data_IF_405017032949
#
_entry.id   IF_405017032949
#
_cell.length_a   1.000
_cell.length_b   1.000
_cell.length_c   1.000
_cell.angle_alpha   90.00
_cell.angle_beta   90.00
_cell.angle_gamma   90.00
#
_symmetry.space_group_name_H-M   'P 1'
#
loop_
_entity.id
_entity.type
_entity.pdbx_description
1 polymer ?
#
# COMPACT_ATOMS: atom_id res chain seq x y z
N UNK A 1 -16.46 -12.69 8.60
CA UNK A 1 -17.65 -12.46 8.53
C UNK A 1 -18.76 -13.55 9.97
N UNK A 2 -19.26 -12.88 10.21
CA UNK A 2 -20.93 -12.70 11.21
C UNK A 2 -21.98 -13.73 10.50
N UNK A 3 -22.07 -15.09 11.12
CA UNK A 3 -23.08 -15.50 10.95
C UNK A 3 -24.60 -15.77 12.43
N UNK A 4 -25.65 -15.32 12.10
CA UNK A 4 -26.56 -15.54 13.08
C UNK A 4 -27.78 -16.32 12.64
N UNK A 5 -28.47 -16.50 13.49
CA UNK A 5 -29.85 -17.06 13.55
C UNK A 5 -30.71 -16.08 14.58
N UNK A 6 -31.86 -15.83 13.66
CA UNK A 6 -32.87 -14.90 14.36
C UNK A 6 -34.01 -15.67 15.19
N UNK A 7 -34.69 -14.76 15.90
CA UNK A 7 -35.73 -15.95 16.44
C UNK A 7 -36.34 -16.50 15.86
N UNK A 8 -37.07 -15.52 14.63
CA UNK A 8 -37.75 -16.87 13.41
C UNK A 8 -36.66 -17.87 12.96
N UNK A 9 -36.00 -18.14 13.52
CA UNK A 9 -35.10 -19.55 12.65
C UNK A 9 -34.45 -19.22 11.74
N UNK A 10 -34.58 -17.76 11.21
CA UNK A 10 -34.03 -17.53 10.15
C UNK A 10 -32.44 -17.18 10.52
N UNK A 11 -31.65 -17.67 9.06
CA UNK A 11 -29.97 -17.43 9.06
C UNK A 11 -29.75 -15.80 8.33
N UNK A 12 -28.84 -15.24 8.71
CA UNK A 12 -28.05 -14.47 8.64
C UNK A 12 -26.77 -13.75 8.51
N UNK A 13 -26.55 -13.30 7.42
CA UNK A 13 -24.85 -13.34 7.28
C UNK A 13 -24.36 -11.65 7.36
N UNK A 14 -23.45 -10.94 8.05
CA UNK A 14 -22.94 -9.68 7.84
C UNK A 14 -21.65 -10.29 7.67
N UNK A 15 -21.00 -9.53 6.03
CA UNK A 15 -19.43 -9.43 6.00
C UNK A 15 -18.94 -7.83 6.19
N UNK A 16 -17.81 -8.02 6.35
CA UNK A 16 -16.86 -7.23 6.56
C UNK A 16 -15.97 -7.26 5.42
N UNK A 17 -15.61 -6.64 4.56
CA UNK A 17 -14.43 -6.17 3.74
C UNK A 17 -13.52 -6.33 4.12
N UNK A 18 -13.01 -5.50 5.44
CA UNK A 18 -11.91 -4.93 5.71
C UNK A 18 -10.88 -4.23 4.63
N UNK A 19 -9.92 -4.04 4.67
CA UNK A 19 -8.85 -3.16 3.40
C UNK A 19 -9.21 -4.53 2.18
N UNK A 20 -10.39 -4.30 1.22
CA UNK A 20 -10.65 -5.37 0.90
C UNK A 20 -9.65 -5.52 -0.06
N UNK A 21 -8.42 -4.75 -0.25
CA UNK A 21 -7.05 -5.42 -1.37
C UNK A 21 -7.69 -5.16 -3.19
N UNK A 22 -6.76 -5.38 -3.51
CA UNK A 22 -6.59 -5.06 -5.23
C UNK A 22 -6.10 -6.66 -5.81
N UNK A 23 -7.31 -7.15 -7.07
CA UNK A 23 -6.97 -8.07 -7.56
C UNK A 23 -5.53 -8.27 -8.26
N UNK A 24 -4.91 -9.16 -8.74
CA UNK A 24 -3.84 -9.56 -9.18
C UNK A 24 -2.51 -8.75 -8.86
N UNK A 25 -1.99 -8.41 -7.42
CA UNK A 25 -1.38 -7.77 -6.57
C UNK A 25 -0.14 -9.26 -6.79
N UNK A 26 0.94 -8.89 -6.97
CA UNK A 26 2.38 -9.94 -6.74
C UNK A 26 2.20 -10.26 -5.32
N UNK A 27 2.51 -11.67 -5.14
CA UNK A 27 2.54 -12.40 -3.70
C UNK A 27 0.89 -12.65 -3.48
N UNK A 28 0.40 -11.50 -3.11
CA UNK A 28 -1.14 -11.80 -2.81
C UNK A 28 -2.20 -12.38 -3.24
N UNK A 29 -3.44 -13.27 -3.10
CA UNK A 29 -4.43 -13.76 -3.41
C UNK A 29 -5.30 -12.98 -3.85
N UNK A 30 -6.18 -12.84 -4.63
CA UNK A 30 -7.13 -12.28 -4.96
C UNK A 30 -7.82 -11.67 -3.76
N UNK A 31 -8.73 -10.28 -3.64
CA UNK A 31 -9.86 -10.59 -2.77
C UNK A 31 -10.89 -11.74 -2.73
N UNK A 32 -11.13 -12.34 -1.95
CA UNK A 32 -12.13 -13.65 -1.66
C UNK A 32 -13.85 -13.05 -2.23
N UNK A 33 -14.32 -13.81 -3.44
CA UNK A 33 -15.34 -13.46 -3.94
C UNK A 33 -16.41 -13.96 -2.89
N UNK A 34 -17.39 -12.93 -2.62
CA UNK A 34 -18.65 -13.26 -1.63
C UNK A 34 -19.66 -13.41 -1.75
N UNK A 35 -20.10 -14.70 -1.32
CA UNK A 35 -21.82 -15.01 -2.03
C UNK A 35 -22.88 -14.82 -0.83
N UNK A 36 -23.86 -14.92 -1.25
CA UNK A 36 -25.16 -14.77 -0.42
C UNK A 36 -24.87 -13.85 0.89
N UNK A 37 -24.62 -12.42 1.13
CA UNK A 37 -25.20 -11.32 2.42
C UNK A 37 -25.89 -10.94 2.39
N UNK A 38 -26.52 -10.90 3.33
CA UNK A 38 -27.73 -10.06 4.10
C UNK A 38 -26.93 -8.13 4.16
N UNK A 39 -26.52 -8.28 4.84
CA UNK A 39 -25.97 -6.95 5.52
C UNK A 39 -23.84 -7.09 4.92
N UNK A 40 -23.52 -6.18 4.73
CA UNK A 40 -22.29 -5.88 3.84
C UNK A 40 -21.73 -3.96 4.55
N UNK A 41 -20.55 -4.46 5.08
CA UNK A 41 -19.46 -3.24 5.45
C UNK A 41 -18.34 -2.96 4.41
N UNK A 42 -18.29 -2.72 3.36
CA UNK A 42 -17.52 -2.38 3.01
C UNK A 42 -16.56 -0.76 2.90
N UNK A 43 -14.74 -1.00 2.78
CA UNK A 43 -14.00 0.14 3.05
C UNK A 43 -14.53 0.60 1.58
N UNK A 44 -13.80 2.22 2.18
CA UNK A 44 -14.02 3.52 1.21
C UNK A 44 -12.87 4.48 1.15
N UNK A 45 -11.88 3.80 1.13
CA UNK A 45 -10.14 4.52 0.76
C UNK A 45 -10.39 5.31 -0.30
N UNK A 46 -10.07 4.74 -1.17
CA UNK A 46 -10.21 5.26 -2.53
C UNK A 46 -11.49 5.68 -3.47
N UNK A 47 -12.82 5.25 -2.37
CA UNK A 47 -14.29 5.55 -2.81
C UNK A 47 -14.82 6.77 -3.96
N UNK A 48 -13.73 7.54 -4.16
CA UNK A 48 -13.98 8.65 -5.16
C UNK A 48 -12.41 9.28 -6.44
N UNK A 49 -11.64 8.02 -6.34
CA UNK A 49 -10.83 8.10 -7.29
C UNK A 49 -10.68 6.36 -7.89
N UNK A 50 -9.92 7.17 -9.14
CA UNK A 50 -9.64 5.74 -9.89
C UNK A 50 -7.50 5.58 -9.52
N UNK A 51 -7.30 4.68 -9.21
CA UNK A 51 -5.87 4.24 -9.60
C UNK A 51 -5.63 4.67 -10.92
N UNK A 52 -4.86 5.81 -11.35
CA UNK A 52 -4.62 6.37 -12.46
C UNK A 52 -3.35 5.45 -13.35
N UNK A 53 -2.95 4.36 -12.73
CA UNK A 53 -1.32 3.80 -13.06
C UNK A 53 -2.07 2.58 -13.12
N UNK A 54 -2.07 1.84 -14.68
CA UNK A 54 -2.48 0.29 -15.33
C UNK A 54 -1.09 -0.45 -14.93
N UNK A 55 -0.01 0.54 -14.92
CA UNK A 55 1.23 -0.02 -14.94
C UNK A 55 2.28 0.37 -14.19
N UNK A 56 2.17 0.17 -12.93
CA UNK A 56 2.64 1.29 -11.53
C UNK A 56 4.53 0.66 -11.58
N UNK A 57 4.29 -0.24 -12.15
CA UNK A 57 5.81 -1.19 -12.18
C UNK A 57 7.11 -0.10 -13.31
N UNK A 58 6.42 0.33 -14.19
CA UNK A 58 6.52 1.07 -15.20
C UNK A 58 7.12 2.42 -15.02
N UNK A 59 6.06 3.10 -14.08
CA UNK A 59 6.77 4.73 -13.05
C UNK A 59 7.90 4.13 -12.41
N UNK A 60 7.52 3.11 -12.02
CA UNK A 60 8.65 3.04 -10.99
C UNK A 60 10.13 2.38 -11.23
N UNK A 61 10.60 1.92 -12.37
CA UNK A 61 11.44 1.86 -13.03
C UNK A 61 11.60 2.86 -14.23
N UNK A 62 11.35 3.72 -14.32
CA UNK A 62 11.32 5.39 -14.71
C UNK A 62 11.80 6.20 -13.60
N UNK A 63 11.27 6.05 -12.67
CA UNK A 63 11.87 6.95 -11.29
C UNK A 63 12.86 6.88 -10.84
N UNK A 64 13.34 5.16 -10.64
CA UNK A 64 14.62 4.65 -10.31
C UNK A 64 15.25 5.08 -11.50
N UNK A 65 15.36 4.79 -12.54
CA UNK A 65 16.60 4.90 -13.63
C UNK A 65 16.73 6.38 -13.98
N UNK A 66 15.66 7.29 -13.85
CA UNK A 66 15.85 8.96 -13.74
C UNK A 66 17.12 9.45 -12.67
N UNK A 67 16.53 8.87 -11.41
CA UNK A 67 17.08 8.89 -10.33
C UNK A 67 18.64 8.65 -9.87
N UNK A 68 18.97 7.27 -10.39
CA UNK A 68 19.89 6.74 -10.60
C UNK A 68 21.14 7.19 -11.49
N UNK A 69 20.48 7.79 -12.73
CA UNK A 69 21.82 8.62 -13.97
C UNK A 69 21.88 10.00 -13.38
N UNK A 70 21.03 10.42 -12.35
CA UNK A 70 22.07 12.01 -11.89
C UNK A 70 22.48 11.40 -10.62
N UNK A 71 22.62 9.92 -10.47
CA UNK A 71 24.01 10.08 -8.98
C UNK A 71 22.92 10.06 -7.56
N UNK A 72 21.58 9.83 -7.95
CA UNK A 72 20.26 10.39 -6.78
C UNK A 72 20.20 8.81 -6.25
N UNK A 73 19.98 9.00 -5.64
CA UNK A 73 19.02 7.59 -4.21
C UNK A 73 17.63 8.10 -4.52
N UNK A 74 16.53 6.99 -4.58
CA UNK A 74 15.40 6.91 -4.33
C UNK A 74 14.92 6.15 -2.53
N UNK A 75 14.23 6.85 -2.33
CA UNK A 75 13.75 6.81 -0.75
C UNK A 75 12.21 6.58 -0.89
N UNK A 76 11.77 5.46 -0.48
CA UNK A 76 10.82 4.86 -0.42
C UNK A 76 10.34 4.52 0.66
N UNK A 77 9.30 5.59 1.31
CA UNK A 77 8.94 5.47 2.58
C UNK A 77 7.77 4.20 2.52
N UNK A 78 7.28 3.08 2.85
CA UNK A 78 6.75 1.84 2.67
C UNK A 78 6.14 1.14 4.23
N UNK A 79 5.23 0.77 4.17
CA UNK A 79 4.87 -0.18 5.61
C UNK A 79 5.49 -1.34 5.79
N UNK A 80 6.04 -1.72 6.70
CA UNK A 80 6.78 -2.81 7.35
C UNK A 80 6.23 -4.27 7.15
N UNK A 81 4.92 -4.55 6.51
CA UNK A 81 4.35 -5.75 6.18
C UNK A 81 3.49 -5.35 5.02
N UNK A 82 3.24 -6.08 3.89
CA UNK A 82 2.27 -5.92 2.32
C UNK A 82 3.18 -5.51 1.85
N UNK A 83 3.65 -3.99 1.94
CA UNK A 83 4.22 -3.02 0.77
C UNK A 83 5.33 -3.33 0.61
N UNK A 84 6.37 -3.63 1.59
CA UNK A 84 8.00 -3.92 1.59
C UNK A 84 8.15 -4.91 0.70
N UNK A 85 7.31 -5.82 1.05
CA UNK A 85 7.64 -7.38 0.42
C UNK A 85 7.16 -7.09 -1.23
N UNK A 86 5.93 -6.63 -1.16
CA UNK A 86 5.88 -6.35 -2.59
C UNK A 86 6.15 -5.29 -3.40
N UNK A 87 7.41 -4.19 -3.14
CA UNK A 87 8.34 -3.58 -3.27
C UNK A 87 9.65 -4.39 -4.34
N UNK A 88 10.27 -4.77 -2.90
CA UNK A 88 11.17 -6.10 -2.98
C UNK A 88 11.29 -7.38 -3.90
N UNK A 89 10.03 -7.70 -4.69
CA UNK A 89 9.47 -8.89 -5.41
C UNK A 89 9.78 -7.95 -6.62
N UNK A 90 8.82 -6.55 -6.85
CA UNK A 90 8.86 -5.94 -7.97
C UNK A 90 9.93 -5.49 -8.88
N UNK A 91 10.56 -4.69 -7.22
CA UNK A 91 12.66 -4.70 -7.61
C UNK A 91 13.32 -5.74 -8.16
N UNK A 92 12.98 -6.67 -7.45
CA UNK A 92 14.20 -8.47 -8.11
C UNK A 92 13.34 -8.18 -9.34
N UNK A 93 12.31 -8.36 -10.18
CA UNK A 93 11.68 -8.57 -11.36
C UNK A 93 12.11 -7.88 -12.00
N UNK A 94 12.05 -6.40 -12.25
CA UNK A 94 12.58 -5.34 -12.92
C UNK A 94 14.49 -6.08 -13.01
N UNK A 95 15.14 -5.69 -12.55
CA UNK A 95 16.29 -6.21 -12.06
C UNK A 95 16.68 -7.24 -13.08
N UNK A 96 15.98 -8.38 -12.90
CA UNK A 96 16.64 -9.48 -14.17
C UNK A 96 15.74 -9.24 -14.92
N UNK A 97 14.96 -8.80 -15.45
CA UNK A 97 14.72 -8.26 -16.79
C UNK A 97 15.52 -7.17 -17.25
N UNK A 98 16.40 -6.42 -16.39
CA UNK A 98 17.80 -5.28 -16.83
C UNK A 98 16.82 -4.33 -17.28
N UNK A 99 15.36 -3.94 -16.57
CA UNK A 99 14.79 -2.12 -16.83
C UNK A 99 15.24 -1.82 -15.56
N UNK A 100 16.04 -1.70 -14.69
CA UNK A 100 16.48 -1.09 -13.68
C UNK A 100 18.23 -1.63 -13.37
N UNK A 101 18.82 -0.74 -13.20
CA UNK A 101 20.18 -1.05 -12.71
C UNK A 101 20.43 -1.93 -11.36
N UNK A 102 21.49 -2.71 -11.70
CA UNK A 102 22.07 -3.36 -9.96
C UNK A 102 22.55 -2.10 -9.36
N UNK A 103 21.87 -1.84 -8.52
CA UNK A 103 22.03 -1.04 -6.94
C UNK A 103 21.89 -1.45 -5.89
N UNK A 104 22.44 -0.54 -4.83
CA UNK A 104 22.25 -1.34 -3.57
C UNK A 104 20.88 -0.95 -2.92
N UNK A 105 20.37 -2.02 -2.76
CA UNK A 105 19.00 -1.68 -2.25
C UNK A 105 18.70 -2.55 -0.40
N UNK A 106 18.74 -1.21 0.18
CA UNK A 106 18.49 -1.04 1.73
C UNK A 106 17.21 -0.74 2.27
N UNK A 107 16.96 -2.24 3.04
CA UNK A 107 15.78 -2.15 3.82
C UNK A 107 15.89 -1.82 5.25
N UNK A 108 15.44 -1.08 5.60
CA UNK A 108 15.76 -0.08 6.71
C UNK A 108 14.81 0.11 8.31
N UNK A 109 14.67 -1.41 8.51
CA UNK A 109 13.24 -1.48 9.23
C UNK A 109 13.10 -2.93 10.30
N UNK A 110 13.39 -2.79 11.11
CA UNK A 110 13.42 -4.76 12.10
C UNK A 110 12.38 -4.95 11.60
N UNK A 111 11.12 -4.32 11.70
CA UNK A 111 9.82 -4.35 11.85
C UNK A 111 9.67 -5.21 9.97
N UNK A 112 10.59 -4.51 9.01
CA UNK A 112 10.26 -5.07 7.34
C UNK A 112 11.02 -6.30 7.80
N UNK A 113 12.05 -6.38 7.70
CA UNK A 113 12.61 -7.37 7.59
C UNK A 113 12.16 -8.69 8.29
N UNK A 114 11.89 -8.55 9.77
CA UNK A 114 10.83 -9.88 10.40
C UNK A 114 9.66 -9.95 9.67
N UNK A 115 8.74 -9.39 9.01
CA UNK A 115 7.72 -9.45 8.10
C UNK A 115 8.18 -10.34 6.88
N UNK A 116 9.06 -9.63 6.44
CA UNK A 116 9.54 -10.15 4.88
C UNK A 116 9.51 -11.81 5.38
N UNK A 117 10.54 -11.80 6.36
CA UNK A 117 11.24 -13.57 6.39
C UNK A 117 10.06 -14.28 7.35
N UNK A 118 8.68 -13.97 7.27
CA UNK A 118 7.74 -14.34 8.02
C UNK A 118 6.64 -14.56 6.54
N UNK A 119 6.72 -13.57 5.83
CA UNK A 119 6.46 -13.87 4.02
C UNK A 119 6.95 -15.24 3.64
N UNK A 120 7.57 -14.94 3.50
CA UNK A 120 8.98 -16.05 2.83
C UNK A 120 8.91 -17.49 3.80
N UNK A 121 8.08 -17.51 4.80
CA UNK A 121 7.89 -18.67 4.94
C UNK A 121 6.79 -19.56 4.52
N UNK A 122 5.16 -18.39 4.74
CA UNK A 122 4.57 -18.95 4.40
C UNK A 122 3.86 -18.79 2.97
N UNK A 123 4.26 -19.72 2.42
CA UNK A 123 4.15 -19.88 1.03
C UNK A 123 2.52 -20.18 0.79
N UNK A 124 2.05 -21.11 1.17
CA UNK A 124 0.29 -20.83 0.84
C UNK A 124 -0.37 -19.94 1.16
N UNK A 125 -0.12 -18.92 1.67
CA UNK A 125 -0.97 -17.56 1.62
C UNK A 125 -0.14 -16.20 0.36
N UNK A 126 0.45 -16.90 -0.46
CA UNK A 126 1.17 -16.30 -1.67
C UNK A 126 0.21 -16.84 -2.89
N UNK A 127 0.32 -15.73 -3.90
CA UNK A 127 -0.18 -16.26 -4.81
C UNK A 127 0.58 -17.32 -5.93
N UNK A 128 0.15 -18.06 -6.95
CA UNK A 128 0.72 -19.20 -7.37
C UNK A 128 2.09 -18.42 -8.79
N UNK A 129 2.34 -17.59 -8.66
CA UNK A 129 3.32 -16.60 -9.52
C UNK A 129 4.56 -16.91 -8.03
N UNK A 130 4.68 -16.35 -7.02
CA UNK A 130 5.35 -16.33 -5.72
C UNK A 130 5.57 -17.83 -5.23
N UNK A 131 4.58 -18.51 -5.28
CA UNK A 131 4.77 -19.71 -4.95
C UNK A 131 5.44 -20.83 -6.00
N UNK A 132 5.79 -20.18 -7.32
CA UNK A 132 6.54 -20.92 -8.56
C UNK A 132 7.76 -20.61 -8.16
N UNK A 133 8.23 -19.16 -7.61
CA UNK A 133 9.79 -18.83 -7.74
C UNK A 133 10.54 -19.91 -6.36
N UNK A 134 9.70 -19.97 -5.38
CA UNK A 134 9.79 -21.07 -4.41
C UNK A 134 10.05 -21.98 -4.76
N UNK A 135 9.43 -22.95 -5.50
CA UNK A 135 10.02 -24.30 -6.30
C UNK A 135 10.88 -24.04 -6.95
N UNK A 136 11.65 -23.30 -7.66
CA UNK A 136 12.47 -22.81 -8.26
C UNK A 136 13.62 -22.44 -7.56
N UNK A 137 13.71 -22.32 -6.20
CA UNK A 137 14.89 -22.15 -5.47
C UNK A 137 15.33 -20.51 -5.10
N UNK A 138 14.24 -19.67 -5.80
CA UNK A 138 14.48 -18.63 -6.05
C UNK A 138 14.28 -17.34 -4.79
N UNK A 139 14.88 -16.44 -4.45
CA UNK A 139 14.34 -15.63 -2.99
C UNK A 139 13.76 -14.42 -4.32
N UNK A 140 12.65 -15.03 -3.34
CA UNK A 140 11.29 -13.74 -4.16
C UNK A 140 11.65 -12.41 -3.50
N UNK A 141 11.90 -12.33 -2.22
CA UNK A 141 11.83 -10.80 -1.37
C UNK A 141 13.31 -10.13 -1.39
N UNK A 142 14.30 -10.76 -2.84
CA UNK A 142 15.63 -10.00 -2.89
C UNK A 142 15.91 -9.69 -3.78
N UNK A 143 16.59 -8.36 -4.22
CA UNK A 143 17.46 -8.34 -5.57
C UNK A 143 18.79 -8.75 -5.15
N UNK A 144 19.52 -8.40 -6.37
CA UNK A 144 21.15 -9.06 -6.14
C UNK A 144 21.71 -8.56 -5.10
N UNK A 145 21.61 -7.64 -5.03
CA UNK A 145 22.43 -6.44 -3.83
C UNK A 145 21.41 -5.91 -2.43
N UNK A 146 20.39 -6.85 -2.32
CA UNK A 146 19.81 -6.21 -0.87
C UNK A 146 20.40 -6.34 -0.04
N UNK A 147 20.37 -5.42 1.01
CA UNK A 147 20.91 -5.59 2.53
C UNK A 147 19.88 -5.15 3.65
N UNK A 148 19.50 -6.32 4.29
CA UNK A 148 18.85 -5.65 5.27
C UNK A 148 19.31 -5.56 6.76
N UNK A 149 18.92 -3.89 7.39
CA UNK A 149 19.52 -3.44 8.03
C UNK A 149 18.97 -3.16 9.62
N UNK A 150 19.14 -3.96 10.06
CA UNK A 150 18.38 -4.51 11.44
C UNK A 150 18.94 -3.27 12.67
N UNK A 151 20.41 -3.22 12.82
CA UNK A 151 21.07 -2.31 14.10
C UNK A 151 21.01 -0.85 13.48
N UNK A 152 21.14 0.12 14.64
CA UNK A 152 21.10 1.50 14.93
C UNK A 152 22.46 2.08 14.17
N UNK A 153 23.70 1.31 14.08
CA UNK A 153 24.88 1.66 13.75
C UNK A 153 24.94 1.28 12.08
N UNK A 154 24.18 0.31 11.72
CA UNK A 154 23.85 0.32 10.67
C UNK A 154 22.98 0.62 9.71
N UNK A 155 21.91 1.36 10.23
CA UNK A 155 20.84 2.47 9.67
C UNK A 155 21.72 3.51 9.22
N UNK A 156 22.50 3.83 10.66
CA UNK A 156 23.40 5.45 10.44
C UNK A 156 24.15 5.31 9.15
N UNK A 157 24.97 4.20 9.06
CA UNK A 157 25.73 4.19 7.87
C UNK A 157 25.31 4.19 6.35
N UNK A 158 24.27 3.40 6.16
CA UNK A 158 23.27 4.03 5.13
C UNK A 158 23.23 5.60 4.67
N UNK A 159 23.73 6.40 5.73
CA UNK A 159 23.36 7.95 5.61
C UNK A 159 24.80 8.37 4.76
N UNK A 160 25.88 7.29 5.21
CA UNK A 160 27.27 8.18 4.82
C UNK A 160 27.59 6.92 3.50
N UNK A 161 26.52 6.41 2.89
CA UNK A 161 26.42 6.18 1.65
C UNK A 161 26.19 7.10 0.66
N UNK A 162 27.68 7.16 -0.67
CA UNK A 162 27.44 8.44 -1.57
C UNK A 162 26.70 8.13 -2.64
N UNK A 163 26.47 6.85 -2.92
CA UNK A 163 26.77 6.05 -3.91
C UNK A 163 25.36 6.10 -4.10
N UNK A 164 24.64 5.62 -5.78
CA UNK A 164 23.27 6.37 -5.77
C UNK A 164 22.52 4.64 -5.45
N UNK A 165 21.46 4.32 -4.85
CA UNK A 165 21.09 3.28 -3.97
C UNK A 165 19.49 3.31 -3.72
N UNK A 166 18.86 2.40 -3.38
CA UNK A 166 16.93 2.46 -3.00
C UNK A 166 16.88 2.32 -1.36
N UNK A 167 16.42 3.28 -0.70
CA UNK A 167 16.44 3.12 0.54
C UNK A 167 14.93 2.89 0.99
N UNK A 168 14.29 1.60 1.43
CA UNK A 168 12.74 0.84 1.72
C UNK A 168 12.95 1.11 3.44
N UNK A 169 12.28 2.22 3.97
CA UNK A 169 11.95 2.66 4.92
C UNK A 169 10.60 2.90 5.54
N UNK A 170 10.27 2.26 6.57
CA UNK A 170 9.08 2.15 8.13
C UNK A 170 9.17 3.55 8.24
N UNK A 171 8.03 4.81 8.96
CA UNK A 171 6.47 4.33 8.10
C UNK A 171 6.24 4.55 7.32
N UNK A 172 5.50 4.36 6.40
CA UNK A 172 4.93 4.89 4.83
C UNK A 172 4.24 5.96 4.76
N UNK A 173 3.81 6.30 6.12
CA UNK A 173 3.39 8.35 6.28
C UNK A 173 4.30 9.02 6.60
N UNK A 174 5.18 8.25 7.29
CA UNK A 174 6.45 9.70 7.95
C UNK A 174 5.68 10.18 9.32
N UNK A 175 5.07 9.26 9.75
CA UNK A 175 4.71 9.56 10.99
C UNK A 175 5.66 9.35 12.26
N UNK A 176 6.91 8.15 11.82
CA UNK A 176 7.97 8.52 12.26
C UNK A 176 8.51 7.27 12.39
N UNK A 177 9.96 6.80 12.64
CA UNK A 177 10.82 5.67 12.53
C UNK A 177 11.60 6.12 11.86
N UNK A 178 12.93 5.06 11.22
CA UNK A 178 14.16 5.23 10.55
C UNK A 178 14.59 6.47 9.00
N UNK A 179 13.33 6.42 8.52
CA UNK A 179 13.07 7.00 7.46
C UNK A 179 13.17 8.37 7.70
N UNK A 180 12.81 8.75 8.71
CA UNK A 180 12.80 10.17 9.03
C UNK A 180 14.38 10.70 8.95
N UNK A 181 15.55 9.97 9.54
CA UNK A 181 16.86 10.22 9.28
C UNK A 181 17.29 10.13 8.22
N UNK A 182 16.85 9.27 7.01
CA UNK A 182 17.36 9.28 5.81
C UNK A 182 17.07 10.27 4.94
N UNK A 183 15.39 10.97 5.19
CA UNK A 183 15.11 12.24 4.83
C UNK A 183 15.71 13.02 4.53
N UNK A 184 15.85 13.44 6.34
CA UNK A 184 17.10 14.87 6.80
C UNK A 184 17.96 14.87 6.23
N UNK A 185 18.58 13.73 5.77
CA UNK A 185 19.81 13.79 5.02
C UNK A 185 19.85 14.50 3.30
N UNK A 186 18.69 13.91 3.03
CA UNK A 186 18.13 13.34 1.12
C UNK A 186 17.39 14.70 0.97
N UNK A 187 16.14 14.91 1.75
CA UNK A 187 15.48 16.25 1.14
C UNK A 187 16.48 17.21 0.79
N UNK A 188 16.80 18.48 1.57
CA UNK A 188 17.88 18.95 0.68
C UNK A 188 19.08 18.95 -1.02
N UNK A 189 18.52 17.78 -1.31
CA UNK A 189 19.41 17.45 -2.28
C UNK A 189 18.80 17.31 -3.73
N UNK A 190 17.95 18.14 -5.01
CA UNK A 190 17.31 17.66 -5.56
C UNK A 190 17.37 16.30 -6.55
N UNK A 191 18.72 15.96 -6.41
CA UNK A 191 19.29 14.85 -7.28
C UNK A 191 18.75 13.66 -6.82
N UNK A 192 17.86 13.61 -5.21
CA UNK A 192 17.08 12.52 -4.56
C UNK A 192 15.88 12.63 -4.85
N UNK A 193 14.95 11.25 -5.27
CA UNK A 193 13.80 11.15 -5.12
C UNK A 193 13.51 10.45 -4.29
N UNK A 194 12.24 11.18 -3.40
CA UNK A 194 11.30 10.67 -2.55
C UNK A 194 10.25 9.92 -3.43
N UNK A 195 9.82 8.36 -3.38
CA UNK A 195 8.80 8.13 -4.07
C UNK A 195 7.89 7.45 -2.90
N UNK A 196 6.64 7.80 -2.97
CA UNK A 196 5.51 7.35 -2.24
C UNK A 196 4.28 6.49 -2.78
N UNK A 197 4.65 5.38 -2.27
CA UNK A 197 3.64 3.93 -3.13
C UNK A 197 2.58 3.43 -2.60
N UNK A 198 1.59 4.36 -1.52
CA UNK A 198 1.00 4.02 -0.88
C UNK A 198 -0.39 5.58 -0.17
N UNK A 199 -1.31 5.23 0.08
CA UNK A 199 -2.05 6.40 0.81
C UNK A 199 -1.79 7.25 1.42
N UNK A 200 -1.31 8.20 1.61
CA UNK A 200 -0.85 9.45 2.38
C UNK A 200 -2.03 10.23 3.25
N UNK A 201 -2.55 10.11 4.65
CA UNK A 201 -3.53 10.65 5.17
C UNK A 201 -3.33 11.95 5.87
N UNK A 202 -4.64 12.58 5.53
CA UNK A 202 -4.34 13.94 6.26
C UNK A 202 -3.75 14.21 7.33
N UNK A 203 -3.23 15.35 7.62
CA UNK A 203 -2.33 15.48 9.05
C UNK A 203 -0.63 15.03 8.86
N UNK A 204 -0.30 13.90 7.75
CA UNK A 204 0.83 13.13 7.60
C UNK A 204 2.04 14.06 7.13
N UNK A 205 3.23 13.55 7.26
CA UNK A 205 4.08 14.59 6.96
C UNK A 205 4.58 14.07 5.41
N UNK A 206 4.01 12.80 4.92
CA UNK A 206 4.02 12.65 3.17
C UNK A 206 2.62 12.91 2.71
N UNK A 207 1.54 13.51 3.18
CA UNK A 207 0.70 14.13 2.87
C UNK A 207 1.18 15.66 2.40
N UNK A 208 1.53 16.09 3.50
CA UNK A 208 1.92 17.51 3.47
C UNK A 208 2.97 17.57 2.01
N UNK A 209 4.37 16.42 1.98
CA UNK A 209 5.36 16.62 1.07
C UNK A 209 4.30 16.82 -0.66
N UNK A 210 3.49 15.66 -0.67
CA UNK A 210 2.74 15.69 -1.90
C UNK A 210 1.98 16.57 -2.03
N UNK A 211 1.72 17.73 -1.46
CA UNK A 211 0.49 19.25 -1.24
C UNK A 211 2.09 20.11 -1.94
N UNK A 212 2.74 19.92 -1.51
CA UNK A 212 4.27 20.83 -2.11
C UNK A 212 4.87 21.67 -1.20
N UNK A 213 4.55 20.98 0.41
CA UNK A 213 4.87 21.99 1.46
C UNK A 213 6.59 21.74 1.29
N UNK A 214 7.37 23.16 1.09
CA UNK A 214 8.67 23.14 1.06
C UNK A 214 9.60 23.48 1.94
N UNK A 215 8.81 23.16 3.41
CA UNK A 215 9.46 22.79 4.79
C UNK A 215 8.66 21.44 5.14
N UNK A 216 9.85 20.40 6.06
CA UNK A 216 8.81 19.61 6.89
C UNK A 216 9.60 19.91 8.26
N UNK A 217 8.87 19.32 9.17
CA UNK A 217 9.37 19.60 10.68
C UNK A 217 9.99 18.13 10.69
N UNK A 218 11.17 17.90 11.03
CA UNK A 218 11.51 16.43 11.52
C UNK A 218 12.58 16.35 12.75
N UNK A 219 12.57 15.86 13.84
CA UNK A 219 12.98 15.96 14.96
C UNK A 219 13.68 16.85 15.67
N UNK A 220 12.60 18.06 15.49
CA UNK A 220 12.59 19.64 16.21
C UNK A 220 12.56 20.47 15.01
N UNK A 221 13.11 20.18 13.74
CA UNK A 221 13.98 21.13 12.89
C UNK A 221 13.13 21.09 11.25
N UNK A 222 13.49 22.50 10.97
CA UNK A 222 12.41 22.14 9.61
C UNK A 222 13.52 22.22 8.02
N UNK A 223 13.20 21.09 7.29
CA UNK A 223 14.15 20.50 6.60
C UNK A 223 13.59 21.38 5.44
N UNK A 224 14.20 21.69 4.38
CA UNK A 224 14.12 21.81 3.20
C UNK A 224 13.57 21.00 2.13
N UNK A 225 12.21 20.34 1.72
CA UNK A 225 12.27 19.73 0.38
C UNK A 225 12.76 20.07 -0.73
N UNK A 226 14.14 19.95 -1.17
CA UNK A 226 14.39 20.17 -2.57
C UNK A 226 14.31 18.65 -3.34
N UNK A 227 14.65 17.67 -3.13
CA UNK A 227 14.42 16.74 -3.70
C UNK A 227 13.34 16.53 -4.58
N UNK A 228 12.93 15.62 -5.51
CA UNK A 228 12.07 15.07 -6.06
C UNK A 228 10.80 14.70 -5.32
N UNK A 229 10.09 15.05 -5.30
CA UNK A 229 8.64 14.16 -4.60
C UNK A 229 7.40 13.67 -5.07
N UNK A 230 7.43 12.53 -5.42
CA UNK A 230 6.42 12.06 -6.52
C UNK A 230 5.52 10.59 -5.75
N UNK A 231 4.42 10.23 -6.34
CA UNK A 231 3.73 9.52 -5.82
C UNK A 231 3.24 8.20 -6.90
N UNK A 232 3.51 6.26 -6.46
CA UNK A 232 2.50 5.97 -7.61
C UNK A 232 1.43 5.05 -6.74
N UNK A 233 0.31 5.70 -7.14
CA UNK A 233 -1.16 5.73 -6.40
C UNK A 233 -1.42 3.64 -6.57
N UNK A 234 -1.00 3.41 -7.90
CA UNK A 234 -1.19 1.58 -8.44
C UNK A 234 -0.31 0.98 -7.49
N UNK A 235 0.61 1.30 -6.64
CA UNK A 235 0.70 0.51 -5.49
C UNK A 235 0.16 0.68 -4.30
N UNK A 236 -0.97 0.92 -4.09
CA UNK A 236 -1.84 0.83 -3.15
C UNK A 236 -2.36 -0.47 -2.14
N UNK A 237 -2.69 -0.55 -1.59
CA UNK A 237 -3.08 -1.85 -1.00
C UNK A 237 -4.73 -1.90 -0.98
N UNK A 238 -5.24 -0.58 -1.37
CA UNK A 238 -6.87 -0.73 -1.44
C UNK A 238 -7.31 -0.41 -2.59
N UNK A 239 -8.65 -1.25 -2.44
CA UNK A 239 -8.96 -1.14 -3.69
C UNK A 239 -10.00 0.78 -4.15
N UNK A 240 -9.88 0.93 -5.56
CA UNK A 240 -10.43 1.99 -6.27
C UNK A 240 -11.91 1.44 -6.39
N UNK A 241 -12.73 2.79 -6.53
CA UNK A 241 -14.20 2.24 -6.66
C UNK A 241 -14.59 1.66 -7.65
N UNK A 242 -13.39 1.47 -8.68
CA UNK A 242 -14.17 0.03 -10.36
C UNK A 242 -13.91 -1.15 -9.62
N UNK A 243 -12.67 -1.39 -8.83
CA UNK A 243 -12.25 -2.55 -7.90
C UNK A 243 -13.65 -3.07 -6.81
N UNK A 244 -13.63 -2.23 -6.21
CA UNK A 244 -14.98 -2.20 -5.54
C UNK A 244 -16.29 -3.16 -6.16
N UNK A 245 -16.66 -1.74 -6.94
CA UNK A 245 -17.82 -2.19 -7.73
C UNK A 245 -17.62 -3.44 -8.31
N UNK A 246 -16.61 -4.11 -9.10
CA UNK A 246 -16.57 -5.11 -9.46
C UNK A 246 -16.62 -6.23 -8.44
N UNK A 247 -15.72 -6.23 -7.56
CA UNK A 247 -16.05 -7.16 -6.78
C UNK A 247 -17.92 -7.23 -5.83
N UNK A 248 -18.46 -6.07 -5.57
CA UNK A 248 -19.36 -6.20 -5.57
C UNK A 248 -20.72 -6.84 -6.30
N UNK A 249 -20.73 -6.67 -7.52
CA UNK A 249 -21.11 -7.11 -8.75
C UNK A 249 -20.92 -8.84 -8.77
N UNK A 250 -20.03 -9.54 -8.31
CA UNK A 250 -20.10 -11.32 -7.69
C UNK A 250 -21.11 -11.41 -6.39
N UNK A 251 -21.77 -10.23 -6.00
CA UNK A 251 -22.83 -10.77 -5.09
C UNK A 251 -24.40 -11.23 -6.31
N UNK A 252 -24.31 -12.27 -6.08
CA UNK A 252 -25.76 -13.30 -6.60
C UNK A 252 -26.69 -12.51 -6.14
N UNK A 253 -26.77 -11.70 -4.97
CA UNK A 253 -28.17 -11.24 -4.28
C UNK A 253 -28.04 -9.85 -3.95
N UNK A 254 -28.85 -8.98 -4.29
CA UNK A 254 -29.02 -7.84 -2.99
C UNK A 254 -28.82 -8.21 -1.73
N UNK A 255 -27.97 -7.26 -1.22
CA UNK A 255 -27.91 -7.15 0.27
C UNK A 255 -29.29 -6.36 0.53
N UNK A 256 -29.58 -6.61 1.75
CA UNK A 256 -30.69 -5.87 2.66
C UNK A 256 -29.76 -4.31 2.47
N UNK A 257 -29.04 -4.21 3.32
CA UNK A 257 -27.82 -2.92 3.43
C UNK A 257 -26.89 -3.32 3.30
N UNK A 258 -26.00 -2.06 2.45
CA UNK A 258 -24.08 -1.81 2.32
C UNK A 258 -24.30 -0.43 3.41
N UNK A 259 -23.13 -0.62 4.43
CA UNK A 259 -22.45 0.11 4.84
C UNK A 259 -21.03 0.69 4.30
N UNK A 260 -20.99 1.60 4.04
CA UNK A 260 -19.72 2.67 4.04
C UNK A 260 -18.71 2.91 5.28
N UNK A 261 -17.64 2.63 5.07
CA UNK A 261 -16.37 2.41 6.55
C UNK A 261 -15.36 2.74 5.69
N UNK A 262 -14.44 3.26 6.26
CA UNK A 262 -12.94 2.95 6.11
C UNK A 262 -12.86 3.78 5.12
N UNK A 263 -12.71 5.46 5.00
CA UNK A 263 -12.82 6.43 4.33
C UNK A 263 -13.12 7.86 4.75
N UNK A 264 -12.38 8.46 4.06
CA UNK A 264 -12.79 10.40 3.88
C UNK A 264 -14.37 10.38 3.85
N UNK A 265 -14.94 11.64 4.19
CA UNK A 265 -16.58 12.25 4.27
C UNK A 265 -16.81 12.27 2.56
N UNK A 266 -16.02 12.95 1.21
CA UNK A 266 -16.15 12.72 0.47
C UNK A 266 -15.73 11.66 -0.11
N UNK A 267 -15.13 10.34 -0.18
CA UNK A 267 -14.73 9.22 -0.68
C UNK A 267 -15.93 8.55 -0.09
N UNK A 268 -16.45 8.09 1.15
CA UNK A 268 -17.64 7.38 1.20
C UNK A 268 -19.26 7.75 0.53
N UNK A 269 -19.15 9.28 0.28
CA UNK A 269 -20.44 9.74 -0.50
C UNK A 269 -20.17 9.29 -1.66
N UNK A 270 -18.97 9.60 -2.36
CA UNK A 270 -18.84 8.84 -3.85
C UNK A 270 -18.91 7.47 -3.90
N UNK A 271 -18.49 6.79 -3.34
CA UNK A 271 -18.87 5.63 -3.58
C UNK A 271 -20.46 5.05 -3.07
N UNK A 272 -21.14 5.54 -1.75
CA UNK A 272 -22.43 5.22 -1.86
C UNK A 272 -23.17 5.68 -3.04
N UNK A 273 -23.34 6.79 -3.48
CA UNK A 273 -24.11 7.42 -4.47
C UNK A 273 -23.63 6.03 -5.43
N UNK A 274 -22.13 5.81 -6.38
CA UNK A 274 -21.95 5.00 -7.31
C UNK A 274 -22.48 3.00 -7.26
N UNK A 275 -22.46 2.74 -6.01
CA UNK A 275 -23.66 1.61 -5.76
C UNK A 275 -25.10 1.96 -6.06
N UNK A 276 -25.16 2.79 -5.28
CA UNK A 276 -26.94 3.33 -5.11
C UNK A 276 -27.87 2.96 -6.72
N UNK A 277 -26.67 3.77 -7.39
CA UNK A 277 -26.35 4.29 -9.06
C UNK A 277 -26.56 2.90 -10.16
N UNK A 278 -25.41 2.32 -9.52
CA UNK A 278 -25.16 0.85 -10.11
C UNK A 278 -26.02 -0.06 -9.98
N UNK A 279 -26.13 -0.40 -8.57
CA UNK A 279 -26.97 -1.66 -8.19
C UNK A 279 -28.56 -1.55 -7.70
N UNK A 280 -28.60 -0.08 -7.89
CA UNK A 280 -29.96 0.30 -6.99
C UNK A 280 -30.20 -0.19 -5.13
N UNK A 281 -28.78 -0.50 -4.77
CA UNK A 281 -29.18 -0.96 -3.53
C UNK A 281 -29.39 -0.21 -2.62
N UNK A 282 -30.04 -0.53 -0.85
CA UNK A 282 -29.64 0.35 0.16
C UNK A 282 -28.50 0.58 0.62
N UNK A 283 -27.81 1.81 0.83
CA UNK A 283 -26.62 2.19 1.12
C UNK A 283 -26.94 3.19 2.52
N UNK A 284 -26.07 2.63 3.64
CA UNK A 284 -25.91 3.63 4.57
C UNK A 284 -24.33 4.38 4.77
N UNK A 285 -24.11 5.52 5.14
CA UNK A 285 -22.63 5.84 5.87
C UNK A 285 -22.92 6.17 7.29
N UNK A 286 -22.28 5.22 8.17
CA UNK A 286 -22.79 5.03 9.51
C UNK A 286 -21.67 6.25 10.22
N UNK A 287 -22.13 7.38 11.06
CA UNK A 287 -21.37 8.36 12.14
C UNK A 287 -20.96 7.48 12.77
N UNK A 288 -19.73 8.02 13.12
CA UNK A 288 -19.33 7.59 14.65
C UNK A 288 -20.43 7.47 15.89
N UNK A 289 -20.16 6.32 16.16
CA UNK A 289 -21.22 5.85 17.67
C UNK A 289 -22.26 5.65 17.23
N UNK A 290 -22.92 6.06 15.87
CA UNK A 290 -24.30 5.94 15.08
C UNK A 290 -24.55 3.72 15.28
N UNK A 291 -25.82 3.68 15.71
CA UNK A 291 -26.10 1.83 16.24
C UNK A 291 -27.27 1.95 15.38
N UNK A 292 -27.17 0.61 14.49
CA UNK A 292 -28.42 -0.18 13.46
C UNK A 292 -28.65 -1.35 14.21
N UNK A 293 -29.66 -1.28 14.48
CA UNK A 293 -30.56 -2.49 14.39
C UNK A 293 -30.92 -3.33 13.09
N UNK A 294 -30.84 -4.40 12.98
CA UNK A 294 -30.52 -5.45 11.69
C UNK A 294 -31.72 -6.12 11.95
N UNK A 295 -32.58 -6.64 10.66
CA UNK A 295 -33.57 -7.53 10.99
C UNK A 295 -33.49 -9.08 10.12
#
# INVERSE_FOLDING_TARGET
NLYWETDEGDKRKIVFSGDLGRANRPILKDPATIYNTDYLLVESTYGNRLHKENHPEKKLEEMINETIRKKGSVIIPSFAVGRTQELLYILRDLEEQKRIPQVPVFVDSPMAINATEITSRHIENQDLGARLLHIKGVEAFRTQNTHFTQTREESQKINDFTNPCIIISASGMLTGGRILHHLKYRLPDPKHTVLFIGYQAEGTRGRAMLEGKKKIKIHGEHIPVKARVEQISGFSAHADYEEILAWLAGLTHPPKSVFIVHGEPEASRSLAEKIKETFHWTVHIPQYDETYQLK
#
